data_IF_880028846704
#
_entry.id   IF_880028846704
#
_cell.length_a   1.000
_cell.length_b   1.000
_cell.length_c   1.000
_cell.angle_alpha   90.00
_cell.angle_beta   90.00
_cell.angle_gamma   90.00
#
_symmetry.space_group_name_H-M   'P 1'
#
loop_
_entity.id
_entity.type
_entity.pdbx_description
1 polymer ?
#
# COMPACT_ATOMS: atom_id res chain seq x y z
N UNK A 1 -17.17 13.32 -7.17
CA UNK A 1 -16.25 13.76 -8.39
C UNK A 1 -14.61 13.44 -8.08
N UNK A 2 -14.04 12.27 -9.01
CA UNK A 2 -14.46 11.97 -10.13
C UNK A 2 -14.30 10.57 -10.03
N UNK A 3 -15.88 10.03 -10.91
CA UNK A 3 -15.92 8.40 -11.11
C UNK A 3 -15.35 8.78 -12.45
N UNK A 4 -14.66 7.29 -12.59
CA UNK A 4 -14.41 7.10 -14.71
C UNK A 4 -12.59 6.47 -14.83
N UNK A 5 -12.11 6.17 -14.33
CA UNK A 5 -11.42 5.28 -15.44
C UNK A 5 -11.11 3.44 -15.47
N UNK A 6 -11.78 2.74 -16.46
CA UNK A 6 -11.23 1.53 -16.35
C UNK A 6 -10.32 0.73 -16.81
N UNK A 7 -10.19 -0.35 -15.49
CA UNK A 7 -8.91 -1.13 -15.36
C UNK A 7 -9.02 -2.02 -17.17
N UNK A 8 -8.19 -1.53 -17.80
CA UNK A 8 -7.86 -2.38 -18.91
C UNK A 8 -6.37 -3.15 -18.11
N UNK A 9 -6.11 -4.15 -17.41
CA UNK A 9 -5.44 -5.11 -17.70
C UNK A 9 -6.07 -6.24 -17.48
N UNK A 10 -6.06 -7.02 -18.07
CA UNK A 10 -6.63 -8.60 -18.04
C UNK A 10 -5.66 -9.29 -17.57
N UNK A 11 -6.64 -10.32 -16.66
CA UNK A 11 -5.88 -11.37 -16.04
C UNK A 11 -6.31 -12.12 -17.13
N UNK A 12 -4.52 -12.85 -17.48
CA UNK A 12 -4.33 -13.73 -17.90
C UNK A 12 -4.66 -15.32 -17.29
N UNK A 13 -5.96 -15.77 -17.62
CA UNK A 13 -6.41 -17.08 -17.14
C UNK A 13 -5.04 -17.93 -17.87
N UNK A 14 -4.26 -18.15 -16.80
CA UNK A 14 -3.13 -19.02 -17.28
C UNK A 14 -3.91 -20.44 -17.25
N UNK A 15 -4.19 -20.96 -17.71
CA UNK A 15 -5.03 -22.48 -17.98
C UNK A 15 -4.89 -23.45 -17.32
N UNK A 16 -5.99 -23.92 -16.80
CA UNK A 16 -6.44 -24.82 -16.70
C UNK A 16 -5.77 -26.04 -17.06
N UNK A 17 -4.79 -26.60 -16.69
CA UNK A 17 -4.29 -28.05 -16.94
C UNK A 17 -4.94 -28.99 -15.85
N UNK A 18 -5.77 -29.39 -16.49
CA UNK A 18 -6.26 -30.65 -15.41
C UNK A 18 -5.36 -31.52 -15.63
N UNK A 19 -4.83 -31.77 -15.21
CA UNK A 19 -4.05 -32.94 -15.16
C UNK A 19 -4.28 -33.71 -14.25
N UNK A 20 -4.84 -34.68 -15.36
CA UNK A 20 -5.29 -36.42 -14.79
C UNK A 20 -4.20 -36.77 -14.36
N UNK A 21 -3.28 -36.67 -13.16
CA UNK A 21 -2.39 -37.29 -12.20
C UNK A 21 -3.38 -38.23 -11.46
N UNK A 22 -3.27 -39.98 -12.25
CA UNK A 22 -3.78 -40.73 -11.19
C UNK A 22 -3.54 -40.40 -9.78
N UNK A 23 -4.39 -40.28 -8.99
CA UNK A 23 -4.18 -40.55 -7.60
C UNK A 23 -3.81 -41.42 -7.48
N UNK A 24 -2.47 -42.15 -7.59
CA UNK A 24 -1.60 -43.54 -7.04
C UNK A 24 -2.41 -43.07 -4.92
N UNK A 25 -2.98 -43.41 -4.72
CA UNK A 25 -3.18 -43.08 -3.28
C UNK A 25 -2.19 -43.83 -2.93
N UNK A 26 -1.35 -42.74 -1.53
CA UNK A 26 -0.09 -43.54 -0.47
C UNK A 26 -0.51 -44.74 -0.53
N UNK A 27 -0.15 -45.42 -0.66
CA UNK A 27 -0.10 -47.00 -0.01
C UNK A 27 -0.02 -46.90 1.14
N UNK A 28 -1.12 -46.67 2.08
CA UNK A 28 -0.68 -46.36 3.34
C UNK A 28 -0.45 -47.66 3.91
N UNK A 29 0.55 -48.12 4.08
CA UNK A 29 1.23 -49.16 4.80
C UNK A 29 0.67 -48.91 6.13
N UNK A 30 -0.45 -49.31 5.86
CA UNK A 30 -1.59 -50.04 6.98
C UNK A 30 -1.23 -51.51 7.28
N UNK A 31 -0.28 -51.81 7.86
CA UNK A 31 0.52 -52.83 7.93
C UNK A 31 -0.36 -54.08 8.59
N UNK A 32 -1.99 -53.86 8.48
CA UNK A 32 -2.37 -55.08 9.00
C UNK A 32 -2.23 -56.10 7.68
N UNK A 33 -1.32 -56.91 8.25
CA UNK A 33 -0.87 -58.15 7.95
C UNK A 33 -2.36 -59.04 7.97
N UNK A 34 -3.17 -59.21 7.22
CA UNK A 34 -4.01 -60.02 7.06
C UNK A 34 -3.36 -61.01 6.82
N UNK A 35 -3.57 -61.82 7.85
CA UNK A 35 -2.61 -63.54 8.13
C UNK A 35 -4.20 -64.27 7.25
N UNK A 36 -4.10 -64.56 6.12
CA UNK A 36 -4.71 -65.34 4.96
C UNK A 36 -5.11 -66.54 6.24
N UNK A 37 -6.27 -67.26 6.58
CA UNK A 37 -6.49 -68.39 7.37
C UNK A 37 -6.07 -69.65 6.74
N UNK A 38 -5.63 -69.64 5.19
CA UNK A 38 -4.56 -70.50 4.86
C UNK A 38 -3.07 -70.81 5.01
N UNK A 39 -2.50 -69.49 5.77
CA UNK A 39 -1.21 -69.77 6.58
C UNK A 39 -1.54 -69.76 7.72
N UNK A 40 -2.53 -70.14 8.39
CA UNK A 40 -2.26 -70.75 9.84
C UNK A 40 -2.48 -72.14 9.48
N UNK A 41 -3.00 -73.43 8.37
CA UNK A 41 -3.05 -74.43 8.14
C UNK A 41 -1.50 -74.55 7.60
N UNK A 42 -0.58 -73.99 6.91
CA UNK A 42 0.73 -73.97 6.57
C UNK A 42 1.45 -74.38 7.41
N UNK A 43 1.55 -73.72 8.78
CA UNK A 43 2.73 -73.79 10.34
C UNK A 43 2.54 -74.57 10.86
N UNK A 44 1.24 -75.70 11.23
CA UNK A 44 0.61 -76.57 11.51
C UNK A 44 1.46 -78.19 11.14
N UNK A 45 1.84 -78.19 10.32
CA UNK A 45 2.22 -79.06 9.30
C UNK A 45 3.35 -80.19 10.11
N UNK A 46 4.35 -79.39 10.56
CA UNK A 46 5.61 -79.74 11.49
C UNK A 46 5.77 -79.90 12.73
N UNK A 47 4.62 -80.61 13.44
CA UNK A 47 4.59 -81.04 14.59
C UNK A 47 5.87 -82.12 14.93
N UNK A 48 6.93 -81.99 15.56
CA UNK A 48 7.61 -82.49 16.14
C UNK A 48 6.62 -84.39 17.03
N UNK A 49 7.20 -85.51 16.78
CA UNK A 49 6.53 -86.49 17.56
C UNK A 49 5.70 -85.72 18.95
N UNK A 50 4.35 -85.98 19.06
CA UNK A 50 3.70 -85.72 20.52
C UNK A 50 4.54 -86.98 21.77
N UNK A 51 5.38 -85.97 22.23
CA UNK A 51 5.84 -86.55 23.72
C UNK A 51 4.70 -86.41 24.30
N UNK A 52 4.50 -87.30 25.24
CA UNK A 52 3.11 -87.75 26.16
C UNK A 52 3.29 -86.72 27.13
N UNK A 53 3.61 -85.53 26.81
CA UNK A 53 3.92 -84.81 27.58
C UNK A 53 2.71 -84.33 28.87
N UNK A 54 2.65 -84.88 30.22
CA UNK A 54 1.67 -85.12 31.34
C UNK A 54 0.89 -84.06 30.83
N UNK A 55 -0.14 -83.68 31.54
CA UNK A 55 -1.43 -82.72 31.08
C UNK A 55 -0.93 -81.15 31.88
N UNK A 56 -0.47 -82.03 32.86
CA UNK A 56 0.18 -81.24 34.23
C UNK A 56 1.49 -80.08 33.60
N UNK A 57 2.18 -80.65 32.72
CA UNK A 57 3.53 -79.89 32.26
C UNK A 57 3.00 -79.20 31.60
N UNK A 58 2.00 -79.48 30.48
CA UNK A 58 1.20 -78.53 29.20
C UNK A 58 0.82 -77.60 29.78
N UNK A 59 0.06 -77.52 30.77
CA UNK A 59 -1.17 -76.60 31.57
C UNK A 59 0.30 -75.41 31.89
N UNK A 60 1.21 -75.87 32.83
CA UNK A 60 2.53 -74.85 33.43
C UNK A 60 2.96 -74.34 31.98
N UNK A 61 3.24 -75.17 30.83
CA UNK A 61 3.79 -74.19 29.65
C UNK A 61 3.05 -73.25 29.37
N UNK A 62 1.69 -73.47 29.07
CA UNK A 62 0.91 -72.67 28.34
C UNK A 62 0.80 -71.61 29.53
N UNK A 63 0.70 -71.94 30.69
CA UNK A 63 0.56 -70.57 31.98
C UNK A 63 1.96 -69.63 31.47
N UNK A 64 3.52 -70.27 31.37
CA UNK A 64 4.05 -69.70 31.47
C UNK A 64 4.22 -68.78 30.30
N UNK A 65 3.89 -69.17 28.99
CA UNK A 65 3.99 -68.70 28.09
C UNK A 65 2.85 -67.17 27.64
N UNK A 66 1.52 -67.60 28.26
CA UNK A 66 0.53 -66.74 28.65
C UNK A 66 1.34 -65.33 29.39
N UNK A 67 1.85 -65.80 30.04
CA UNK A 67 2.77 -64.57 31.44
C UNK A 67 3.62 -63.59 30.33
N UNK A 68 4.14 -64.19 29.37
CA UNK A 68 5.45 -63.89 28.92
C UNK A 68 4.85 -63.49 27.43
N UNK A 69 3.80 -63.91 26.67
CA UNK A 69 2.95 -63.20 26.13
C UNK A 69 2.68 -61.77 26.35
N UNK A 70 1.73 -61.55 27.70
CA UNK A 70 1.43 -60.72 28.46
C UNK A 70 2.31 -59.30 28.36
N UNK A 71 3.55 -59.85 29.06
CA UNK A 71 5.01 -58.87 29.39
C UNK A 71 5.05 -58.42 28.41
N UNK A 72 5.03 -59.11 27.32
CA UNK A 72 5.94 -58.48 25.61
C UNK A 72 4.93 -57.65 25.10
N UNK A 73 3.55 -57.86 25.24
CA UNK A 73 2.74 -56.97 24.46
C UNK A 73 2.66 -55.58 25.27
N UNK A 74 2.73 -55.58 26.68
CA UNK A 74 3.44 -54.08 27.68
C UNK A 74 4.39 -53.73 27.30
N UNK A 75 5.18 -54.23 26.83
CA UNK A 75 6.84 -53.44 26.91
C UNK A 75 6.41 -52.88 25.14
N UNK A 76 5.92 -53.67 24.30
CA UNK A 76 5.44 -53.25 23.00
C UNK A 76 4.48 -52.06 22.63
N UNK A 77 3.50 -51.85 23.76
CA UNK A 77 2.57 -50.72 23.77
C UNK A 77 3.33 -49.54 24.41
N UNK A 78 4.37 -49.99 25.89
CA UNK A 78 5.13 -48.91 25.89
C UNK A 78 6.53 -48.25 25.06
N UNK A 79 6.78 -49.32 23.92
CA UNK A 79 7.52 -48.38 23.37
C UNK A 79 7.24 -48.01 22.11
N UNK A 80 5.97 -48.23 21.69
CA UNK A 80 4.91 -47.70 20.57
C UNK A 80 4.51 -46.22 21.25
N UNK A 81 4.37 -46.07 22.44
CA UNK A 81 4.00 -44.71 22.76
C UNK A 81 5.02 -43.92 22.90
N UNK A 82 6.36 -44.09 23.47
CA UNK A 82 7.68 -43.73 23.24
C UNK A 82 7.69 -42.86 21.79
N UNK A 83 7.42 -44.01 20.88
CA UNK A 83 7.89 -43.84 19.48
C UNK A 83 7.18 -43.04 18.90
N UNK A 84 5.87 -42.94 19.41
CA UNK A 84 4.94 -41.77 18.98
C UNK A 84 5.30 -40.40 19.28
N UNK A 85 5.36 -40.16 20.59
CA UNK A 85 6.31 -39.11 21.74
C UNK A 85 7.32 -38.42 20.32
N UNK A 86 8.41 -39.31 20.28
CA UNK A 86 10.04 -38.96 19.52
C UNK A 86 9.38 -38.67 18.13
N UNK A 87 8.65 -39.45 17.23
CA UNK A 87 8.40 -39.30 15.40
C UNK A 87 7.60 -38.22 14.98
N UNK A 88 7.03 -37.36 16.23
CA UNK A 88 6.02 -36.27 16.44
C UNK A 88 5.09 -36.62 15.37
N UNK A 89 4.42 -37.48 15.08
CA UNK A 89 3.28 -38.47 14.40
C UNK A 89 2.07 -37.78 14.74
N UNK A 90 1.07 -37.14 14.69
CA UNK A 90 -0.22 -36.40 14.37
C UNK A 90 -0.79 -36.66 16.08
N UNK A 91 0.06 -35.14 16.94
CA UNK A 91 -0.20 -35.09 18.49
C UNK A 91 -1.41 -35.39 18.74
N UNK A 92 -2.04 -35.38 17.73
CA UNK A 92 -4.14 -35.27 18.43
C UNK A 92 -4.37 -36.65 18.42
N UNK A 93 -3.90 -37.57 18.41
CA UNK A 93 -4.65 -38.97 18.53
C UNK A 93 -4.05 -40.16 19.63
N UNK A 94 -3.20 -39.50 20.47
CA UNK A 94 -2.87 -40.05 21.93
C UNK A 94 -3.54 -39.99 22.88
N UNK A 95 -4.42 -41.29 23.12
CA UNK A 95 -5.27 -41.37 24.62
C UNK A 95 -4.14 -39.92 25.38
N UNK A 96 -3.09 -40.27 25.46
CA UNK A 96 -2.54 -39.94 26.75
C UNK A 96 -1.86 -38.01 26.42
N UNK A 97 -2.36 -37.40 25.41
CA UNK A 97 -2.43 -36.00 25.18
C UNK A 97 -2.63 -35.15 26.60
N UNK A 98 -1.53 -34.63 27.45
CA UNK A 98 -1.67 -33.68 28.51
C UNK A 98 -1.50 -32.72 27.79
N UNK A 99 -2.46 -31.45 27.34
CA UNK A 99 -2.05 -30.04 26.79
C UNK A 99 -1.04 -29.67 28.25
N UNK A 100 0.19 -29.25 27.73
CA UNK A 100 0.93 -28.64 28.05
C UNK A 100 0.62 -27.28 27.68
N UNK A 101 0.22 -26.91 29.38
CA UNK A 101 -0.10 -25.26 29.86
C UNK A 101 0.79 -24.44 29.27
N UNK A 102 2.17 -24.52 29.14
CA UNK A 102 2.83 -23.54 28.87
C UNK A 102 2.86 -23.98 27.14
N UNK A 103 2.69 -24.75 26.36
CA UNK A 103 2.78 -25.01 24.66
C UNK A 103 1.29 -24.67 24.50
N UNK A 104 0.15 -24.32 25.01
CA UNK A 104 -0.36 -24.12 24.31
C UNK A 104 -1.11 -22.25 24.80
N UNK A 105 -0.29 -21.87 26.03
CA UNK A 105 0.22 -20.31 26.22
C UNK A 105 1.04 -20.20 24.79
N UNK A 106 2.18 -20.54 24.59
CA UNK A 106 3.08 -20.34 23.08
C UNK A 106 2.44 -20.60 21.94
N UNK A 107 1.35 -21.42 21.74
CA UNK A 107 0.68 -21.69 20.66
C UNK A 107 -0.13 -20.07 20.05
N UNK A 108 -0.83 -20.11 21.28
CA UNK A 108 -1.83 -18.73 21.43
C UNK A 108 -1.28 -17.51 21.40
N UNK A 109 0.21 -17.24 21.94
CA UNK A 109 0.90 -16.11 21.90
C UNK A 109 1.62 -15.92 20.19
N UNK A 110 2.07 -17.20 19.71
CA UNK A 110 2.19 -17.41 18.23
C UNK A 110 1.00 -16.88 17.43
N UNK A 111 0.24 -17.40 17.60
CA UNK A 111 -1.00 -16.76 17.02
C UNK A 111 -1.52 -15.10 16.78
N UNK A 112 -1.29 -14.29 18.23
CA UNK A 112 -1.41 -13.24 18.29
C UNK A 112 -0.24 -12.42 17.40
N UNK A 113 0.71 -12.83 17.69
CA UNK A 113 2.19 -12.59 16.62
C UNK A 113 2.18 -12.65 15.54
N UNK A 114 1.28 -13.75 14.98
CA UNK A 114 1.43 -13.83 13.15
C UNK A 114 -0.02 -12.85 13.02
N UNK A 115 -1.24 -12.68 13.34
CA UNK A 115 -1.94 -11.55 13.44
C UNK A 115 -1.56 -10.24 13.47
N UNK A 116 -0.59 -9.68 14.23
CA UNK A 116 0.21 -8.43 14.78
C UNK A 116 0.93 -7.98 13.46
N UNK A 117 1.78 -9.42 12.99
CA UNK A 117 2.39 -9.12 11.39
C UNK A 117 1.77 -9.20 10.84
N UNK A 118 0.63 -10.20 10.31
CA UNK A 118 -0.09 -9.65 8.91
C UNK A 118 -1.11 -8.18 9.13
N UNK A 119 -1.17 -7.86 10.11
CA UNK A 119 -1.95 -6.24 10.02
C UNK A 119 -1.01 -5.36 9.80
N UNK A 120 0.87 -5.30 10.46
CA UNK A 120 1.71 -4.62 10.19
C UNK A 120 1.76 -4.67 8.48
N UNK A 121 2.07 -5.61 7.85
CA UNK A 121 2.30 -5.89 6.61
C UNK A 121 1.01 -4.95 5.74
N UNK A 122 -0.30 -5.21 5.76
CA UNK A 122 -1.14 -4.64 5.36
C UNK A 122 -1.25 -3.11 5.10
N UNK A 123 -0.79 -2.68 6.55
CA UNK A 123 -0.97 -1.26 6.74
C UNK A 123 0.60 -0.87 6.28
N UNK A 124 1.60 -1.63 6.08
CA UNK A 124 3.06 -1.53 5.30
C UNK A 124 2.72 -0.93 3.89
N UNK A 125 1.45 -1.71 3.68
CA UNK A 125 1.40 -1.89 1.57
C UNK A 125 0.76 -0.75 1.59
N UNK A 126 -0.72 -0.13 2.63
CA UNK A 126 -1.18 0.96 2.39
C UNK A 126 -0.67 2.51 2.46
N UNK A 127 0.18 2.18 3.42
CA UNK A 127 1.84 3.41 3.58
C UNK A 127 2.38 3.64 2.20
N UNK A 128 2.38 2.36 2.04
CA UNK A 128 3.54 2.50 0.33
C UNK A 128 2.68 3.02 -0.85
N UNK A 129 1.48 2.84 -1.11
CA UNK A 129 0.51 3.54 -1.91
C UNK A 129 0.17 4.80 -2.14
N UNK A 130 -0.09 5.23 -0.80
CA UNK A 130 -0.23 6.71 -0.04
C UNK A 130 0.96 7.32 -0.34
N UNK A 131 2.49 6.91 -0.01
CA UNK A 131 3.55 7.33 -0.69
C UNK A 131 3.69 7.79 -2.02
N UNK A 132 3.38 6.91 -2.40
CA UNK A 132 3.38 6.94 -4.35
C UNK A 132 1.83 7.75 -4.87
N UNK A 133 1.11 7.96 -4.25
CA UNK A 133 0.35 9.06 -4.62
C UNK A 133 0.77 10.40 -4.29
N UNK A 134 0.95 10.74 -3.19
CA UNK A 134 1.81 12.43 -2.74
C UNK A 134 3.00 12.73 -3.43
N UNK A 135 4.19 11.07 -3.89
CA UNK A 135 5.11 11.75 -4.55
C UNK A 135 4.77 12.15 -6.24
N UNK A 136 3.71 11.54 -6.37
CA UNK A 136 2.89 11.56 -7.69
C UNK A 136 2.28 13.15 -8.02
N UNK A 137 2.18 13.86 -6.55
CA UNK A 137 0.96 15.16 -6.62
C UNK A 137 2.13 16.17 -6.21
N UNK A 138 3.43 15.52 -5.60
CA UNK A 138 4.34 16.31 -5.43
C UNK A 138 4.96 16.67 -6.97
N UNK A 139 5.34 16.09 -7.70
CA UNK A 139 5.26 16.00 -9.26
C UNK A 139 4.56 16.61 -9.84
N UNK A 140 3.71 16.84 -9.98
CA UNK A 140 2.56 17.51 -10.56
C UNK A 140 2.58 19.07 -10.24
N UNK A 141 2.95 19.43 -8.85
CA UNK A 141 2.77 20.62 -8.49
C UNK A 141 4.01 21.22 -8.88
N UNK A 142 5.37 20.60 -8.89
CA UNK A 142 6.45 20.99 -9.61
C UNK A 142 6.22 21.80 -11.19
N UNK A 143 5.87 20.60 -11.44
CA UNK A 143 5.55 20.83 -13.26
C UNK A 143 4.83 21.61 -13.31
N UNK A 144 3.92 21.93 -12.65
CA UNK A 144 2.84 23.47 -12.66
C UNK A 144 3.50 24.31 -12.05
N UNK A 145 4.27 25.12 -11.22
CA UNK A 145 5.26 25.65 -10.66
C UNK A 145 6.04 25.73 -11.67
N UNK A 146 7.24 24.89 -12.62
CA UNK A 146 8.05 25.28 -13.65
C UNK A 146 7.42 25.86 -14.62
N UNK A 147 5.86 25.52 -15.20
CA UNK A 147 4.79 26.06 -16.31
C UNK A 147 4.61 27.69 -15.93
N UNK A 148 4.43 27.56 -14.55
CA UNK A 148 3.84 29.26 -14.24
C UNK A 148 5.54 30.00 -14.34
N UNK A 149 6.21 29.97 -13.76
CA UNK A 149 7.81 30.31 -13.86
C UNK A 149 7.44 30.97 -15.48
N UNK A 150 7.89 29.71 -16.52
CA UNK A 150 7.62 29.83 -17.94
C UNK A 150 6.84 30.65 -18.78
N UNK A 151 5.36 30.84 -18.06
CA UNK A 151 4.36 32.21 -18.71
C UNK A 151 5.00 32.88 -18.35
N UNK A 152 5.09 33.10 -16.46
CA UNK A 152 5.38 34.49 -16.16
C UNK A 152 6.80 35.38 -16.97
N UNK A 153 7.81 34.67 -17.32
CA UNK A 153 8.94 34.75 -17.81
C UNK A 153 8.60 34.95 -19.54
N UNK A 154 7.55 34.76 -20.34
CA UNK A 154 6.96 34.92 -21.49
C UNK A 154 6.35 36.38 -21.41
N UNK A 155 5.66 36.33 -20.36
CA UNK A 155 4.68 37.67 -19.99
C UNK A 155 5.64 38.98 -19.97
N UNK A 156 6.49 38.62 -19.24
CA UNK A 156 7.52 39.76 -18.60
C UNK A 156 8.29 40.20 -20.57
N UNK A 157 8.67 39.54 -21.12
CA UNK A 157 9.30 39.58 -22.33
C UNK A 157 8.14 40.11 -23.09
N UNK A 158 7.19 39.78 -23.05
CA UNK A 158 5.95 41.27 -24.01
C UNK A 158 5.65 42.20 -23.64
N UNK A 159 5.71 42.39 -22.22
CA UNK A 159 5.33 43.78 -21.27
C UNK A 159 6.66 44.24 -21.87
N UNK A 160 7.91 44.42 -21.33
CA UNK A 160 8.88 44.86 -22.59
C UNK A 160 8.65 45.34 -23.91
N UNK A 161 8.39 44.35 -24.97
CA UNK A 161 7.61 44.64 -26.02
C UNK A 161 7.07 45.70 -26.31
N UNK A 162 5.87 45.61 -25.51
CA UNK A 162 4.57 46.53 -25.84
C UNK A 162 4.81 47.55 -25.15
N UNK A 163 5.69 47.91 -24.21
CA UNK A 163 6.33 49.55 -23.82
C UNK A 163 7.26 50.07 -25.07
N UNK A 164 7.66 49.58 -25.23
CA UNK A 164 8.76 49.85 -26.66
C UNK A 164 7.76 50.13 -27.84
N UNK A 165 7.24 49.45 -27.75
CA UNK A 165 6.20 49.93 -29.48
C UNK A 165 5.39 51.20 -29.30
N UNK A 166 4.54 51.26 -27.42
CA UNK A 166 4.28 52.18 -27.15
C UNK A 166 5.26 53.50 -27.26
N UNK A 167 5.98 53.67 -26.74
CA UNK A 167 6.74 54.71 -27.31
C UNK A 167 7.24 54.98 -28.44
N UNK A 168 7.34 54.23 -29.56
CA UNK A 168 7.25 54.19 -30.79
C UNK A 168 6.37 55.14 -31.62
N UNK A 169 4.94 54.38 -30.79
CA UNK A 169 3.92 54.90 -31.04
C UNK A 169 3.48 57.12 -31.24
N UNK A 170 4.22 56.88 -29.50
CA UNK A 170 4.32 58.04 -29.13
C UNK A 170 5.31 59.47 -29.99
N UNK A 171 5.92 58.31 -30.70
CA UNK A 171 6.57 59.32 -31.15
C UNK A 171 6.80 59.86 -32.83
N UNK A 172 5.79 58.50 -33.69
CA UNK A 172 5.11 58.65 -34.37
C UNK A 172 3.67 59.81 -34.26
N UNK A 173 3.36 59.56 -33.18
CA UNK A 173 1.91 60.81 -32.76
C UNK A 173 2.59 61.85 -33.02
N UNK A 174 3.74 62.11 -32.06
CA UNK A 174 4.27 63.71 -32.20
C UNK A 174 4.70 64.22 -33.08
N UNK A 175 5.92 62.84 -34.60
CA UNK A 175 5.96 63.04 -35.56
C UNK A 175 5.04 63.76 -37.08
N UNK A 176 3.72 63.58 -36.24
CA UNK A 176 2.70 63.38 -37.31
C UNK A 176 1.60 64.67 -37.08
N UNK A 177 1.99 65.18 -35.74
CA UNK A 177 1.80 66.54 -35.51
C UNK A 177 2.73 67.70 -35.57
N UNK A 178 3.57 67.76 -36.49
CA UNK A 178 4.98 68.31 -36.41
C UNK A 178 4.69 69.91 -36.80
N UNK A 179 3.34 70.24 -36.19
CA UNK A 179 3.35 71.73 -36.38
C UNK A 179 1.90 72.14 -35.38
N UNK A 180 1.93 72.04 -34.17
CA UNK A 180 0.85 72.37 -32.90
C UNK A 180 1.76 73.80 -32.02
N UNK A 181 3.01 73.43 -32.50
CA UNK A 181 4.00 74.51 -31.33
C UNK A 181 3.64 75.74 -31.45
N UNK A 182 3.25 76.36 -32.96
CA UNK A 182 2.97 77.60 -33.26
C UNK A 182 1.96 77.88 -32.80
N UNK A 183 0.62 77.69 -32.99
CA UNK A 183 -0.92 76.84 -32.60
C UNK A 183 -0.72 77.18 -31.40
N UNK A 184 -0.26 76.54 -30.13
CA UNK A 184 0.00 75.63 -29.36
C UNK A 184 0.93 77.20 -28.52
N UNK A 185 1.75 77.60 -28.84
CA UNK A 185 2.44 78.94 -28.28
C UNK A 185 1.34 80.10 -28.15
N UNK A 186 1.12 80.40 -29.43
CA UNK A 186 0.10 81.14 -29.47
C UNK A 186 -1.38 81.27 -28.98
N UNK A 187 -1.88 79.49 -28.21
CA UNK A 187 -2.70 79.85 -27.15
C UNK A 187 -2.88 79.77 -26.08
N UNK A 188 -1.06 79.30 -25.78
CA UNK A 188 -0.75 79.45 -24.66
C UNK A 188 -0.30 81.39 -24.24
N UNK A 189 -0.05 81.78 -24.85
CA UNK A 189 0.36 83.12 -24.93
C UNK A 189 -0.94 84.00 -24.68
N UNK A 190 -1.98 83.55 -25.89
CA UNK A 190 -3.28 84.11 -25.21
C UNK A 190 -4.09 83.61 -23.92
N UNK A 191 -3.65 82.32 -23.78
CA UNK A 191 -4.77 82.77 -22.02
C UNK A 191 -3.43 83.09 -21.29
N UNK A 192 -2.20 82.97 -21.58
CA UNK A 192 -1.55 83.68 -20.12
C UNK A 192 -2.16 85.29 -20.24
N UNK A 193 -2.03 86.26 -21.44
CA UNK A 193 -2.32 87.05 -21.50
C UNK A 193 -4.13 87.63 -21.02
N UNK A 194 -4.77 86.91 -21.58
CA UNK A 194 -5.99 86.91 -20.74
C UNK A 194 -6.01 86.64 -18.81
N UNK A 195 -5.24 85.89 -18.15
CA UNK A 195 -4.88 85.53 -17.01
C UNK A 195 -4.26 86.80 -16.29
N UNK A 196 -3.62 87.72 -17.54
CA UNK A 196 -3.03 88.58 -17.07
C UNK A 196 -3.37 89.58 -16.34
N UNK A 197 -4.29 90.21 -17.64
CA UNK A 197 -5.74 90.96 -17.77
C UNK A 197 -6.55 90.47 -16.35
N UNK A 198 -7.32 89.81 -16.35
CA UNK A 198 -8.06 89.19 -15.58
C UNK A 198 -7.59 89.36 -13.57
N UNK A 199 -6.24 88.88 -13.87
CA UNK A 199 -5.53 89.39 -12.54
C UNK A 199 -5.19 90.59 -12.29
N UNK A 200 -5.38 91.68 -13.08
CA UNK A 200 -4.84 92.55 -13.03
C UNK A 200 -6.22 93.53 -12.85
N UNK A 201 -7.44 93.45 -13.15
CA UNK A 201 -8.74 94.05 -13.55
C UNK A 201 -9.10 93.23 -11.97
N UNK A 202 -8.47 92.21 -11.24
CA UNK A 202 -9.15 90.96 -10.23
C UNK A 202 -8.57 92.66 -8.67
N UNK A 203 -7.01 93.00 -9.27
CA UNK A 203 -5.73 93.99 -8.02
C UNK A 203 -7.21 95.22 -8.51
N UNK A 204 -7.33 95.50 -9.42
CA UNK A 204 -7.74 96.91 -9.12
C UNK A 204 -9.17 97.30 -9.00
N UNK A 205 -9.98 96.24 -8.76
CA UNK A 205 -11.48 95.69 -7.88
C UNK A 205 -10.81 95.89 -6.96
N UNK A 206 -10.29 95.13 -6.52
CA UNK A 206 -9.44 95.08 -4.97
C UNK A 206 -9.23 96.39 -4.06
N UNK A 207 -8.54 97.10 -4.96
CA UNK A 207 -7.52 98.62 -4.59
C UNK A 207 -8.98 99.62 -4.81
N UNK A 208 -9.90 98.92 -5.46
CA UNK A 208 -11.20 100.56 -5.28
C UNK A 208 -12.22 99.87 -4.06
N UNK A 209 -12.18 98.80 -4.01
CA UNK A 209 -12.95 98.64 -2.24
C UNK A 209 -12.42 99.06 -1.63
N UNK A 210 -11.39 98.70 -1.19
CA UNK A 210 -10.12 98.90 0.06
C UNK A 210 -10.47 100.75 0.43
N UNK A 211 -10.17 101.54 -1.25
CA UNK A 211 -10.75 102.72 -1.18
C UNK A 211 -11.55 103.15 -0.25
N UNK A 212 -12.96 102.64 -1.03
CA UNK A 212 -14.34 102.87 -0.79
C UNK A 212 -14.72 102.52 1.31
N UNK A 213 -14.13 101.53 1.46
CA UNK A 213 -13.88 100.95 2.61
C UNK A 213 -13.28 102.07 3.64
N UNK A 214 -12.22 102.39 3.38
CA UNK A 214 -11.41 103.79 4.03
C UNK A 214 -12.21 105.09 4.00
N UNK A 215 -13.17 105.36 3.36
CA UNK A 215 -13.73 106.85 2.62
C UNK A 215 -15.36 106.75 3.84
N UNK A 216 -15.38 105.73 4.40
CA UNK A 216 -16.88 105.29 5.49
C UNK A 216 -16.26 105.87 6.82
#
# INVERSE_FOLDING_TARGET
MFARLPRHFGRVDVDGEESRVKQTKPKSNDGHRTWSCGMWKACRQKSSPETVLNKVQANEEEERLNRELELTTKERNELTDRLLYVTGGSMNKSPYFRPNPFYEKLKIKEKEVMSLLHNLDTNNIEHREKFQELKKEINFYRNMHSQLLMDQACMKKKVVTLKQECKEVQRYLFELNPNDEEEREKTSNLQTQQNLEVSSLWCRCCSQDKRKESAK
#
